data_IF_905020830436
#
_entry.id   IF_905020830436
#
_cell.length_a   1.000
_cell.length_b   1.000
_cell.length_c   1.000
_cell.angle_alpha   90.00
_cell.angle_beta   90.00
_cell.angle_gamma   90.00
#
_symmetry.space_group_name_H-M   'P 1'
#
loop_
_entity.id
_entity.type
_entity.pdbx_description
1 polymer ?
#
# COMPACT_ATOMS: atom_id res chain seq x y z
N UNK A 1 18.16 24.66 -18.27
CA UNK A 1 18.87 23.61 -17.54
C UNK A 1 18.84 22.81 -18.41
N UNK A 2 20.40 22.16 -18.43
CA UNK A 2 20.82 20.69 -19.30
C UNK A 2 20.33 20.21 -18.20
N UNK A 3 19.30 19.32 -18.75
CA UNK A 3 19.54 17.52 -18.00
C UNK A 3 20.39 16.88 -17.75
N UNK A 4 21.00 15.89 -16.49
CA UNK A 4 21.57 15.23 -16.90
C UNK A 4 21.20 14.12 -17.19
N UNK A 5 21.56 13.70 -18.20
CA UNK A 5 21.79 12.35 -18.75
C UNK A 5 22.49 10.95 -18.76
N UNK A 6 22.02 9.89 -18.83
CA UNK A 6 23.18 8.87 -18.48
C UNK A 6 24.54 8.93 -19.54
N UNK A 7 24.48 9.99 -20.19
CA UNK A 7 25.21 9.79 -21.17
C UNK A 7 26.53 10.99 -20.61
N UNK A 8 26.36 12.44 -19.61
CA UNK A 8 26.90 13.55 -19.31
C UNK A 8 26.48 13.60 -17.74
N UNK A 9 27.51 12.84 -16.78
CA UNK A 9 26.69 12.89 -15.58
C UNK A 9 27.86 13.78 -15.07
N UNK A 10 27.38 15.12 -14.74
CA UNK A 10 27.88 16.39 -13.92
C UNK A 10 27.30 16.01 -12.75
N UNK A 11 27.02 15.35 -11.96
CA UNK A 11 27.20 15.21 -10.75
C UNK A 11 28.53 14.38 -9.82
N UNK A 12 28.54 14.71 -8.66
CA UNK A 12 28.92 13.52 -8.01
C UNK A 12 28.44 12.29 -7.10
N UNK A 13 28.44 11.15 -8.11
CA UNK A 13 28.05 10.02 -8.01
C UNK A 13 28.20 9.61 -6.69
N UNK A 14 29.29 9.90 -5.53
CA UNK A 14 29.41 9.96 -4.12
C UNK A 14 28.47 10.54 -3.65
N UNK A 15 27.76 11.26 -3.31
CA UNK A 15 27.01 12.18 -2.91
C UNK A 15 25.65 11.34 -3.34
N UNK A 16 25.29 11.15 -4.60
CA UNK A 16 24.47 10.69 -4.89
C UNK A 16 24.07 9.05 -4.09
N UNK A 17 25.04 8.30 -4.24
CA UNK A 17 25.53 6.72 -3.70
C UNK A 17 25.09 7.01 -1.87
N UNK A 18 25.48 7.82 -1.41
CA UNK A 18 25.32 8.38 0.16
C UNK A 18 23.67 8.66 0.24
N UNK A 19 23.02 9.18 -0.44
CA UNK A 19 21.74 9.91 -0.24
C UNK A 19 20.92 8.71 -0.76
N UNK A 20 20.91 7.98 -1.07
CA UNK A 20 20.28 6.82 -1.72
C UNK A 20 20.25 5.71 -0.75
N UNK A 21 21.72 6.26 0.29
CA UNK A 21 21.84 4.76 1.17
C UNK A 21 21.14 5.45 2.27
N UNK A 22 21.05 6.74 2.76
CA UNK A 22 20.74 6.88 4.01
C UNK A 22 18.94 7.31 3.56
N UNK A 23 18.40 7.21 2.30
CA UNK A 23 16.79 7.18 1.69
C UNK A 23 16.65 5.69 2.38
N UNK A 24 16.83 4.65 1.57
CA UNK A 24 16.99 3.68 1.54
C UNK A 24 17.02 3.08 3.07
N UNK A 25 17.96 3.45 4.18
CA UNK A 25 17.89 3.29 5.80
C UNK A 25 16.58 3.90 6.28
N UNK A 26 16.44 5.50 6.19
CA UNK A 26 14.84 5.51 6.20
C UNK A 26 14.10 5.04 5.96
N UNK A 27 13.80 4.47 4.76
CA UNK A 27 12.75 3.89 4.30
C UNK A 27 12.56 1.98 5.07
N UNK A 28 13.44 1.12 5.18
CA UNK A 28 14.14 -0.11 6.10
C UNK A 28 13.75 0.85 7.91
N UNK A 29 13.83 1.22 8.19
CA UNK A 29 13.50 2.07 9.38
C UNK A 29 11.93 2.22 9.64
N UNK A 30 11.24 2.69 8.83
CA UNK A 30 9.94 3.08 8.87
C UNK A 30 9.02 1.43 8.80
N UNK A 31 9.74 0.92 7.89
CA UNK A 31 9.61 -1.00 7.81
C UNK A 31 9.72 -1.76 8.99
N UNK A 32 10.64 -1.44 9.46
CA UNK A 32 10.54 -2.35 11.02
C UNK A 32 9.87 -1.87 11.93
N UNK A 33 9.73 -0.52 12.00
CA UNK A 33 8.53 0.29 12.88
C UNK A 33 7.16 -0.58 12.84
N UNK A 34 7.00 -0.74 11.56
CA UNK A 34 5.61 -1.31 10.81
C UNK A 34 5.21 -2.47 11.29
N UNK A 35 6.81 -3.60 11.23
CA UNK A 35 6.51 -4.81 11.59
C UNK A 35 6.61 -5.27 12.97
N UNK A 36 6.98 -4.04 13.70
CA UNK A 36 7.24 -3.94 15.55
C UNK A 36 5.16 -3.75 16.01
N UNK A 37 4.51 -3.25 14.80
CA UNK A 37 3.22 -2.51 14.88
C UNK A 37 2.18 -4.07 14.12
N UNK A 38 2.60 -5.20 13.70
CA UNK A 38 2.25 -6.34 13.31
C UNK A 38 1.11 -6.73 14.69
N UNK A 39 2.35 -7.28 15.21
CA UNK A 39 1.60 -8.04 17.05
C UNK A 39 0.22 -7.11 17.26
N UNK A 40 0.36 -5.78 17.51
CA UNK A 40 -0.88 -4.90 17.89
C UNK A 40 -2.06 -4.82 17.08
N UNK A 41 -1.54 -5.48 15.81
CA UNK A 41 -3.02 -5.20 14.38
C UNK A 41 -3.36 -6.56 14.57
N UNK A 42 -2.37 -7.74 14.68
CA UNK A 42 -2.95 -8.94 15.22
C UNK A 42 -3.67 -9.32 16.37
N UNK A 43 -3.74 -8.44 17.60
CA UNK A 43 -4.35 -8.76 18.35
C UNK A 43 -5.43 -7.71 18.49
N UNK A 44 -5.67 -6.46 17.55
CA UNK A 44 -6.75 -6.51 17.45
C UNK A 44 -8.14 -7.10 16.65
N UNK A 45 -7.01 -8.14 15.65
CA UNK A 45 -8.04 -8.91 14.86
C UNK A 45 -8.53 -10.09 15.31
N UNK A 46 -7.88 -10.32 16.20
CA UNK A 46 -8.21 -11.67 17.01
C UNK A 46 -9.40 -11.01 18.40
N UNK A 47 -9.55 -9.49 18.42
CA UNK A 47 -10.49 -8.92 19.36
C UNK A 47 -11.45 -8.93 18.25
N UNK A 48 -11.54 -8.25 17.40
CA UNK A 48 -12.76 -8.08 16.60
C UNK A 48 -13.93 -9.45 16.08
N UNK A 49 -13.02 -10.50 16.12
CA UNK A 49 -12.95 -11.95 15.67
C UNK A 49 -14.09 -12.55 17.21
N UNK A 50 -13.12 -12.85 18.30
CA UNK A 50 -13.96 -13.24 19.63
C UNK A 50 -15.16 -11.95 20.03
N UNK A 51 -15.29 -10.85 19.49
CA UNK A 51 -16.47 -10.01 20.04
C UNK A 51 -17.88 -10.32 18.81
N UNK A 52 -17.20 -10.58 17.96
CA UNK A 52 -18.34 -11.25 16.46
C UNK A 52 -18.83 -12.58 17.35
N UNK A 53 -18.29 -13.49 17.68
CA UNK A 53 -18.49 -14.66 18.53
C UNK A 53 -19.35 -14.31 19.53
N UNK A 54 -18.78 -13.55 20.39
CA UNK A 54 -19.88 -12.97 21.19
C UNK A 54 -20.85 -12.82 21.21
N UNK A 55 -21.03 -11.91 20.15
CA UNK A 55 -22.36 -11.07 19.11
C UNK A 55 -23.23 -12.64 18.62
N UNK A 56 -22.44 -13.02 18.47
CA UNK A 56 -23.52 -14.56 17.78
C UNK A 56 -23.68 -14.97 18.68
N UNK A 57 -22.96 -15.67 19.98
CA UNK A 57 -23.71 -15.98 21.22
C UNK A 57 -24.75 -15.66 22.10
N UNK A 58 -24.79 -13.90 21.64
CA UNK A 58 -25.80 -13.15 22.37
C UNK A 58 -26.95 -13.14 21.45
N UNK A 59 -26.98 -13.05 20.42
CA UNK A 59 -27.63 -13.29 18.72
C UNK A 59 -28.87 -14.55 19.56
N UNK A 60 -27.99 -16.13 20.05
CA UNK A 60 -28.81 -16.87 19.96
C UNK A 60 -29.04 -17.12 21.27
N UNK A 61 -28.74 -16.62 22.25
CA UNK A 61 -29.16 -16.69 23.43
C UNK A 61 -30.61 -15.89 23.35
N UNK A 62 -30.50 -14.49 22.74
CA UNK A 62 -31.71 -13.61 22.41
C UNK A 62 -33.25 -14.51 21.69
N UNK A 63 -32.42 -15.35 20.68
CA UNK A 63 -33.43 -15.90 20.08
C UNK A 63 -34.33 -17.00 20.94
N UNK A 64 -33.73 -17.40 21.48
CA UNK A 64 -34.18 -18.18 23.05
C UNK A 64 -34.83 -18.00 24.04
N UNK A 65 -34.70 -16.40 24.16
CA UNK A 65 -36.12 -15.72 24.63
C UNK A 65 -37.19 -15.64 24.46
N UNK A 66 -38.52 -15.82 24.91
CA UNK A 66 -40.14 -15.47 24.33
C UNK A 66 -40.27 -13.74 23.56
N UNK A 67 -40.63 -14.25 22.55
CA UNK A 67 -40.94 -12.79 21.53
C UNK A 67 -41.30 -11.66 22.48
N UNK A 68 -40.41 -10.63 22.73
CA UNK A 68 -41.02 -9.15 23.01
C UNK A 68 -40.14 -7.96 22.24
N UNK A 69 -41.08 -6.72 22.51
CA UNK A 69 -40.45 -5.95 21.72
C UNK A 69 -38.67 -5.78 22.12
N UNK A 70 -38.77 -5.48 23.08
CA UNK A 70 -36.90 -5.75 23.92
C UNK A 70 -36.08 -6.73 22.92
N UNK A 71 -36.45 -8.05 22.92
CA UNK A 71 -35.91 -8.80 22.17
C UNK A 71 -35.79 -8.24 20.55
N UNK A 72 -36.57 -7.95 20.13
CA UNK A 72 -36.36 -7.32 18.32
C UNK A 72 -34.93 -6.25 18.81
N UNK A 73 -35.19 -5.56 19.45
CA UNK A 73 -34.45 -4.23 19.61
C UNK A 73 -33.56 -4.19 20.03
N UNK A 74 -32.99 -5.46 20.77
CA UNK A 74 -31.70 -6.32 20.92
C UNK A 74 -30.77 -7.18 20.08
N UNK A 75 -31.69 -7.68 19.38
CA UNK A 75 -31.62 -8.40 18.35
C UNK A 75 -30.55 -7.43 16.73
N UNK A 76 -31.69 -6.45 16.56
CA UNK A 76 -31.56 -4.93 15.61
C UNK A 76 -30.43 -4.75 16.30
N UNK A 77 -29.74 -4.32 17.81
CA UNK A 77 -28.51 -4.14 18.05
C UNK A 77 -27.36 -4.67 17.83
N UNK A 78 -27.72 -5.94 17.96
CA UNK A 78 -26.65 -7.11 17.77
C UNK A 78 -26.19 -7.27 16.06
N UNK A 79 -27.38 -7.30 15.16
CA UNK A 79 -27.17 -6.78 13.76
C UNK A 79 -26.02 -6.00 13.63
N UNK A 80 -26.43 -4.78 14.07
CA UNK A 80 -26.11 -3.83 13.16
C UNK A 80 -24.50 -3.45 14.09
N UNK A 81 -24.03 -3.89 15.16
CA UNK A 81 -22.85 -3.98 16.08
C UNK A 81 -21.76 -5.03 15.24
N UNK A 82 -22.55 -6.05 14.79
CA UNK A 82 -21.89 -7.26 13.60
C UNK A 82 -21.88 -7.02 12.36
N UNK A 83 -22.24 -5.93 11.58
CA UNK A 83 -22.10 -5.32 10.67
C UNK A 83 -21.04 -4.07 10.64
N UNK A 84 -20.86 -3.28 11.82
CA UNK A 84 -19.64 -2.46 11.97
C UNK A 84 -18.70 -3.17 12.41
N UNK A 85 -18.48 -4.14 12.76
CA UNK A 85 -17.36 -4.83 13.37
C UNK A 85 -16.89 -5.56 11.61
N UNK A 86 -17.90 -5.73 10.97
CA UNK A 86 -17.44 -6.82 9.72
C UNK A 86 -16.60 -5.08 9.08
N UNK A 87 -17.47 -4.02 9.18
CA UNK A 87 -16.75 -2.95 8.30
C UNK A 87 -15.11 -2.34 8.90
N UNK A 88 -15.26 -2.89 10.00
CA UNK A 88 -14.24 -2.45 10.63
C UNK A 88 -12.95 -3.09 10.15
N UNK A 89 -13.18 -4.44 10.35
CA UNK A 89 -12.28 -5.40 9.73
C UNK A 89 -11.70 -5.16 8.51
N UNK A 90 -12.72 -5.02 7.18
CA UNK A 90 -12.44 -4.48 6.21
C UNK A 90 -11.79 -3.41 6.26
N UNK A 91 -11.68 -2.30 6.56
CA UNK A 91 -11.23 -1.48 6.75
C UNK A 91 -9.52 -1.32 7.06
N UNK A 92 -9.36 -2.31 8.29
CA UNK A 92 -8.46 -2.24 8.55
C UNK A 92 -7.06 -3.46 7.47
N UNK A 93 -7.82 -3.70 6.47
CA UNK A 93 -6.54 -4.18 5.55
C UNK A 93 -6.16 -3.20 4.72
N UNK A 94 -6.94 -1.97 5.18
CA UNK A 94 -5.80 -0.81 4.76
C UNK A 94 -4.07 -0.75 5.39
N UNK A 95 -4.32 -1.77 6.60
CA UNK A 95 -2.71 -2.05 6.93
C UNK A 95 -1.82 -2.62 6.59
N UNK A 96 -2.63 -3.62 5.94
CA UNK A 96 -1.92 -5.04 5.09
C UNK A 96 -1.36 -4.10 3.65
N UNK A 97 -2.10 -3.50 3.09
CA UNK A 97 -2.09 -2.71 2.13
C UNK A 97 -0.92 -1.46 2.36
N UNK A 98 -0.66 -1.14 3.47
CA UNK A 98 0.35 0.21 3.57
C UNK A 98 1.64 -0.76 4.19
N UNK A 99 1.55 -2.09 4.78
CA UNK A 99 2.58 -2.81 4.76
C UNK A 99 3.37 -3.37 3.04
N UNK A 100 2.55 -3.97 2.56
CA UNK A 100 2.87 -3.84 1.42
C UNK A 100 4.02 -2.99 0.41
N UNK A 101 2.98 -1.39 0.70
CA UNK A 101 3.60 -0.57 -0.19
C UNK A 101 5.01 -0.14 0.60
N UNK A 102 4.95 0.11 1.52
CA UNK A 102 6.46 0.20 2.67
C UNK A 102 7.57 -0.74 2.13
N UNK A 103 7.09 -2.37 1.97
CA UNK A 103 8.04 -3.51 1.20
C UNK A 103 8.31 -2.73 0.13
N UNK A 104 7.63 -2.97 -0.66
CA UNK A 104 7.56 -2.27 -2.16
C UNK A 104 8.67 -0.77 -2.64
N UNK A 105 8.45 0.06 -1.65
CA UNK A 105 9.14 1.41 -1.12
C UNK A 105 10.74 1.35 -0.70
N UNK A 106 10.83 0.00 0.03
CA UNK A 106 12.34 -0.19 0.79
C UNK A 106 12.84 -1.13 -0.28
N UNK A 107 12.06 -2.17 -0.88
CA UNK A 107 12.91 -2.89 -2.21
C UNK A 107 13.11 -2.24 -3.46
N UNK A 108 12.85 -1.24 -3.67
CA UNK A 108 13.02 0.01 -4.97
C UNK A 108 14.11 0.88 -4.22
N UNK A 109 14.08 1.31 -3.22
CA UNK A 109 15.06 2.01 -2.86
C UNK A 109 16.78 0.99 -2.76
N UNK A 110 16.55 -0.23 -1.97
CA UNK A 110 17.83 -1.66 -1.93
C UNK A 110 18.26 -1.60 -3.67
N UNK A 111 17.21 -1.98 -4.55
CA UNK A 111 17.57 -1.88 -6.06
C UNK A 111 18.16 -0.57 -6.31
N UNK A 112 17.71 0.63 -6.15
CA UNK A 112 18.42 1.47 -6.72
C UNK A 112 20.13 1.83 -5.78
N UNK A 113 20.29 1.60 -4.65
CA UNK A 113 21.38 1.68 -3.87
C UNK A 113 22.37 0.65 -4.55
N UNK A 114 21.83 -0.70 -4.80
CA UNK A 114 22.77 -1.23 -5.73
C UNK A 114 23.29 -0.89 -7.02
N UNK A 115 22.29 -0.82 -7.76
CA UNK A 115 22.56 0.17 -8.74
C UNK A 115 24.00 1.29 -8.66
N UNK A 116 23.68 2.14 -8.04
CA UNK A 116 24.25 3.47 -7.97
C UNK A 116 25.75 2.93 -7.09
N UNK A 117 25.75 1.30 -6.33
CA UNK A 117 26.59 1.19 -5.62
C UNK A 117 27.78 0.61 -6.42
N UNK A 118 28.00 0.27 -7.64
CA UNK A 118 28.94 -0.12 -8.48
C UNK A 118 29.11 0.70 -9.77
N UNK A 119 30.61 1.36 -10.32
CA UNK A 119 30.63 2.00 -11.23
C UNK A 119 30.03 1.23 -12.48
N UNK A 120 30.14 -0.46 -12.91
CA UNK A 120 30.00 -1.17 -13.50
C UNK A 120 28.40 -0.90 -13.81
N UNK A 121 27.21 -0.96 -13.03
CA UNK A 121 25.82 -1.08 -12.84
C UNK A 121 25.92 -0.04 -13.33
N UNK A 122 26.51 1.09 -12.40
CA UNK A 122 25.87 2.49 -12.62
C UNK A 122 26.14 3.26 -14.18
N UNK A 123 27.06 2.67 -14.65
CA UNK A 123 27.13 3.03 -16.00
C UNK A 123 26.66 2.05 -17.49
N UNK A 124 25.81 1.51 -16.81
CA UNK A 124 25.10 0.13 -17.49
C UNK A 124 23.52 0.22 -17.96
N UNK A 125 23.39 0.70 -19.12
CA UNK A 125 21.66 1.33 -19.37
C UNK A 125 20.82 0.58 -18.90
N UNK A 126 21.36 -1.16 -19.40
CA UNK A 126 20.14 -1.88 -19.23
C UNK A 126 19.84 -2.51 -17.78
N UNK A 127 21.42 -1.80 -16.93
CA UNK A 127 20.76 -2.11 -15.39
C UNK A 127 19.77 -1.00 -15.00
N UNK A 128 19.89 -0.09 -15.67
CA UNK A 128 18.38 0.98 -15.06
C UNK A 128 16.97 0.35 -15.92
N UNK A 129 17.33 0.27 -17.14
CA UNK A 129 16.21 -0.56 -17.60
C UNK A 129 14.88 -1.78 -16.74
N UNK A 130 16.02 -2.97 -16.20
CA UNK A 130 15.67 -3.88 -15.82
C UNK A 130 15.57 -3.22 -14.38
N UNK A 131 16.27 -2.45 -13.50
CA UNK A 131 15.40 -1.90 -12.05
C UNK A 131 13.79 -0.98 -12.25
N UNK A 132 13.62 -0.43 -13.85
CA UNK A 132 12.19 0.38 -14.13
C UNK A 132 11.30 -0.96 -14.58
N UNK A 133 12.09 -1.56 -15.17
CA UNK A 133 11.29 -3.15 -15.30
C UNK A 133 10.53 -4.17 -14.31
N UNK A 134 11.45 -4.23 -13.08
CA UNK A 134 11.08 -4.44 -11.54
C UNK A 134 9.90 -3.99 -11.00
N UNK A 135 10.72 -2.63 -10.97
CA UNK A 135 9.41 -1.53 -9.98
C UNK A 135 8.07 -1.93 -11.17
N UNK A 136 8.15 -1.63 -12.10
CA UNK A 136 6.80 -1.62 -12.67
C UNK A 136 6.03 -2.59 -12.80
N UNK A 137 6.75 -3.85 -12.93
CA UNK A 137 5.89 -5.32 -12.52
C UNK A 137 5.53 -5.55 -11.29
N UNK A 138 6.34 -4.87 -10.03
CA UNK A 138 5.20 -5.04 -8.68
C UNK A 138 3.95 -4.09 -8.43
N UNK A 139 3.27 -3.20 -9.44
CA UNK A 139 2.69 -2.52 -9.75
C UNK A 139 1.75 -3.04 -10.20
N UNK A 140 0.64 -3.74 -9.21
CA UNK A 140 -1.17 -4.76 -9.57
C UNK A 140 -1.92 -4.20 -10.33
N UNK A 141 -2.57 -2.55 -10.28
CA UNK A 141 -3.11 -2.19 -10.36
C UNK A 141 -2.83 -1.15 -12.37
N UNK A 142 -3.18 -1.49 -12.92
CA UNK A 142 -3.20 -0.42 -14.35
C UNK A 142 -2.83 0.66 -13.83
N UNK A 143 -4.18 1.50 -13.30
CA UNK A 143 -3.45 3.02 -12.58
C UNK A 143 -2.45 3.13 -11.94
N UNK A 144 -1.67 2.70 -11.11
CA UNK A 144 -0.26 2.46 -10.82
C UNK A 144 0.54 2.39 -11.86
N UNK A 145 0.51 1.70 -12.50
CA UNK A 145 1.31 1.86 -14.03
C UNK A 145 0.98 3.05 -14.78
N UNK A 146 0.18 3.41 -15.04
CA UNK A 146 -0.24 4.90 -15.96
C UNK A 146 0.61 5.60 -14.75
N UNK A 147 0.77 6.31 -13.78
CA UNK A 147 1.53 6.47 -12.56
C UNK A 147 3.10 6.46 -13.12
N UNK A 148 3.07 5.09 -12.75
CA UNK A 148 5.08 5.01 -13.26
C UNK A 148 4.96 5.55 -14.61
N UNK A 149 4.55 5.30 -15.82
CA UNK A 149 5.16 5.85 -17.07
C UNK A 149 4.66 6.92 -17.26
N UNK A 150 4.18 7.49 -16.38
CA UNK A 150 3.91 9.30 -16.53
C UNK A 150 5.13 9.93 -15.91
N UNK A 151 5.96 9.36 -14.90
CA UNK A 151 7.16 9.50 -14.57
C UNK A 151 8.05 9.54 -15.80
N UNK A 152 8.04 8.47 -16.12
CA UNK A 152 8.90 7.80 -17.44
C UNK A 152 9.45 8.78 -18.86
N UNK A 153 7.99 9.47 -18.86
CA UNK A 153 7.41 10.59 -19.66
C UNK A 153 8.14 11.87 -19.36
N UNK A 154 8.54 11.67 -18.47
CA UNK A 154 9.14 13.23 -17.76
C UNK A 154 8.17 14.68 -17.28
N UNK A 155 6.87 13.82 -17.04
CA UNK A 155 5.69 14.71 -16.09
C UNK A 155 6.09 14.72 -14.68
N UNK A 156 5.43 15.59 -14.22
CA UNK A 156 5.56 16.00 -12.74
C UNK A 156 5.06 14.82 -11.67
N UNK A 157 5.71 14.47 -10.38
CA UNK A 157 4.72 14.18 -9.36
C UNK A 157 3.55 14.19 -9.35
N UNK A 158 3.21 15.44 -9.23
CA UNK A 158 1.44 15.86 -9.52
C UNK A 158 0.63 15.28 -10.47
N UNK A 159 0.89 15.37 -12.11
CA UNK A 159 0.72 14.99 -13.29
C UNK A 159 0.89 13.81 -13.08
N UNK A 160 1.49 13.03 -12.30
CA UNK A 160 1.45 11.43 -12.80
C UNK A 160 0.44 10.83 -11.20
N UNK A 161 0.11 11.92 -9.71
CA UNK A 161 -1.01 11.46 -9.46
C UNK A 161 -2.24 11.70 -9.66
N UNK A 162 -2.21 12.84 -10.96
CA UNK A 162 -3.30 13.41 -11.20
C UNK A 162 -4.29 12.50 -12.25
N UNK A 163 -2.97 11.70 -13.19
CA UNK A 163 -3.25 10.71 -14.70
C UNK A 163 -3.75 9.49 -13.68
N UNK A 164 -3.03 9.33 -12.70
CA UNK A 164 -3.69 7.84 -11.57
C UNK A 164 -5.25 8.16 -11.40
N UNK A 165 -5.52 9.35 -10.56
CA UNK A 165 -6.50 9.68 -10.41
C UNK A 165 -7.82 9.42 -11.29
N UNK A 166 -7.49 9.86 -12.45
CA UNK A 166 -8.52 10.57 -13.61
C UNK A 166 -8.45 8.67 -14.49
N UNK A 167 -7.79 7.58 -14.48
CA UNK A 167 -7.66 6.93 -14.81
C UNK A 167 -8.93 5.71 -14.08
N UNK A 168 -8.97 5.74 -12.76
CA UNK A 168 -9.68 5.35 -11.71
C UNK A 168 -11.03 5.66 -11.72
N UNK A 169 -11.54 6.88 -12.10
CA UNK A 169 -12.67 7.34 -12.24
C UNK A 169 -13.06 7.46 -13.08
N UNK A 170 -12.38 6.82 -14.14
CA UNK A 170 -12.88 6.59 -15.62
C UNK A 170 -12.73 4.98 -16.20
N UNK A 171 -12.56 3.89 -15.21
CA UNK A 171 -12.52 2.54 -14.87
C UNK A 171 -13.99 2.48 -14.07
N UNK A 172 -13.88 3.31 -12.89
CA UNK A 172 -15.33 3.35 -11.83
C UNK A 172 -16.86 3.68 -12.75
N UNK A 173 -16.97 4.49 -13.85
CA UNK A 173 -17.65 5.07 -14.66
C UNK A 173 -18.10 3.59 -15.77
N UNK A 174 -17.27 3.00 -16.23
CA UNK A 174 -17.46 1.86 -16.92
C UNK A 174 -18.04 0.54 -16.63
N UNK A 175 -17.33 0.59 -15.55
CA UNK A 175 -18.19 -0.64 -14.75
C UNK A 175 -19.50 -0.54 -13.60
N UNK A 176 -20.06 1.01 -13.67
CA UNK A 176 -21.11 0.94 -13.60
C UNK A 176 -22.70 1.25 -14.50
N UNK A 177 -22.18 0.51 -15.85
CA UNK A 177 -22.59 0.77 -17.10
C UNK A 177 -23.45 -0.49 -17.10
N UNK A 178 -23.60 -1.27 -16.95
CA UNK A 178 -24.21 -2.80 -16.95
C UNK A 178 -24.61 -3.37 -15.54
#
# INVERSE_FOLDING_TARGET
MTHSDSKSPDLDWSQVRETVKLLTLSAAQVDVIMQEGDSAVDTLTDSFTEIVESMQAMNQHLLALVDSNERELALTCCSKTQEKIQAAIVAFQFYDRMQQCLHHVTSNLRGLSNLVGSPEHLYNPDAWRELQGEIRSRFTMESEKVMFDAILQGKSVDEAIAAKTAFQEGESDNIELF
#
